data_IF_861990603378
#
_entry.id   IF_861990603378
#
_cell.length_a   1.000
_cell.length_b   1.000
_cell.length_c   1.000
_cell.angle_alpha   90.00
_cell.angle_beta   90.00
_cell.angle_gamma   90.00
#
_symmetry.space_group_name_H-M   'P 1'
#
loop_
_entity.id
_entity.type
_entity.pdbx_description
1 polymer ?
#
# COMPACT_ATOMS: atom_id res chain seq x y z
N UNK A 1 -14.38 -2.23 32.73
CA UNK A 1 -13.06 -1.88 31.51
C UNK A 1 -13.14 -0.18 31.06
N UNK A 2 -14.03 0.16 30.71
CA UNK A 2 -14.58 1.51 30.56
C UNK A 2 -14.09 2.57 31.37
N UNK A 3 -13.81 2.52 32.25
CA UNK A 3 -13.08 3.13 33.68
C UNK A 3 -11.23 3.40 33.38
N UNK A 4 -10.85 2.07 33.15
CA UNK A 4 -9.35 2.00 33.13
C UNK A 4 -9.00 2.57 31.85
N UNK A 5 -9.96 2.88 30.33
CA UNK A 5 -9.35 3.30 29.33
C UNK A 5 -9.15 4.74 29.32
N UNK A 6 -10.21 5.17 30.17
CA UNK A 6 -9.90 6.86 30.72
C UNK A 6 -8.97 6.97 31.20
N UNK A 7 -8.02 5.87 32.15
CA UNK A 7 -6.81 6.54 33.10
C UNK A 7 -5.96 6.50 31.95
N UNK A 8 -5.87 5.98 30.92
CA UNK A 8 -4.49 6.66 30.22
C UNK A 8 -4.30 7.86 29.68
N UNK A 9 -5.46 8.54 29.07
CA UNK A 9 -5.45 9.95 28.32
C UNK A 9 -5.00 10.69 29.78
N UNK A 10 -5.95 10.52 31.34
CA UNK A 10 -5.45 10.91 32.15
C UNK A 10 -4.11 11.20 32.96
N UNK A 11 -3.59 10.13 32.57
CA UNK A 11 -2.33 9.58 32.80
C UNK A 11 -1.57 10.46 32.17
N UNK A 12 -1.47 10.55 30.48
CA UNK A 12 -0.94 11.18 29.83
C UNK A 12 -0.97 12.90 30.26
N UNK A 13 -1.88 13.19 30.17
CA UNK A 13 -3.18 14.46 30.61
C UNK A 13 -1.87 15.11 31.61
N UNK A 14 -2.08 14.65 33.04
CA UNK A 14 -0.85 14.55 34.39
C UNK A 14 0.59 14.81 34.15
N UNK A 15 0.87 13.57 33.30
CA UNK A 15 1.86 13.30 33.32
C UNK A 15 2.52 15.38 32.79
N UNK A 16 2.03 15.16 31.34
CA UNK A 16 2.17 16.68 30.36
C UNK A 16 2.29 18.53 31.41
N UNK A 17 1.00 17.91 32.19
CA UNK A 17 0.88 19.26 32.85
C UNK A 17 2.13 19.24 34.13
N UNK A 18 2.63 17.85 34.61
CA UNK A 18 4.06 18.27 35.70
C UNK A 18 4.97 18.35 34.50
N UNK A 19 5.38 17.89 33.25
CA UNK A 19 6.46 18.34 32.80
C UNK A 19 6.47 20.01 32.95
N UNK A 20 4.98 20.62 32.48
CA UNK A 20 5.01 22.08 32.06
C UNK A 20 5.26 23.06 33.38
N UNK A 21 5.38 22.46 34.77
CA UNK A 21 5.89 22.99 35.84
C UNK A 21 7.34 23.39 35.42
N UNK A 22 8.33 22.42 34.76
CA UNK A 22 9.52 22.70 35.36
C UNK A 22 10.19 23.52 33.76
N UNK A 23 11.05 24.12 33.39
CA UNK A 23 11.59 24.67 31.85
C UNK A 23 12.12 23.76 31.17
N UNK A 24 13.08 22.58 31.76
CA UNK A 24 13.07 21.60 30.75
C UNK A 24 12.11 20.70 30.45
N UNK A 25 11.11 20.55 31.05
CA UNK A 25 9.53 19.95 30.49
C UNK A 25 8.85 20.51 29.71
N UNK A 26 8.98 21.65 29.71
CA UNK A 26 8.11 23.10 29.11
C UNK A 26 9.45 22.95 27.57
N UNK A 27 10.38 22.53 27.57
CA UNK A 27 11.28 22.38 26.30
C UNK A 27 11.02 21.07 25.91
N UNK A 28 10.41 19.78 26.72
CA UNK A 28 10.71 18.46 26.45
C UNK A 28 8.81 18.83 25.29
N UNK A 29 7.94 18.64 26.05
CA UNK A 29 6.68 19.11 25.38
C UNK A 29 6.94 20.01 24.27
N UNK A 30 7.63 20.78 24.01
CA UNK A 30 7.50 21.79 22.62
C UNK A 30 8.19 21.26 21.50
N UNK A 31 9.03 20.30 22.24
CA UNK A 31 10.18 19.78 20.95
C UNK A 31 9.22 18.54 20.57
N UNK A 32 8.37 17.53 21.28
CA UNK A 32 7.90 16.59 21.39
C UNK A 32 6.32 17.48 20.01
N UNK A 33 5.62 18.12 20.62
CA UNK A 33 5.07 19.07 19.75
C UNK A 33 5.46 19.39 18.18
N UNK A 34 6.39 20.10 18.13
CA UNK A 34 7.12 20.21 16.90
C UNK A 34 7.56 19.05 15.84
N UNK A 35 8.45 18.34 16.40
CA UNK A 35 8.35 16.63 15.59
C UNK A 35 7.13 15.70 15.25
N UNK A 36 5.72 16.12 16.30
CA UNK A 36 4.68 15.35 15.97
C UNK A 36 4.26 16.27 14.55
N UNK A 37 4.07 17.62 14.78
CA UNK A 37 3.44 18.84 13.68
C UNK A 37 4.03 18.66 12.38
N UNK A 38 5.50 18.29 12.25
CA UNK A 38 6.44 18.43 11.44
C UNK A 38 5.94 19.92 10.60
N UNK A 39 5.66 20.78 11.27
CA UNK A 39 5.38 22.05 10.53
C UNK A 39 4.15 22.21 10.38
N UNK A 40 3.06 21.47 10.26
CA UNK A 40 1.64 21.50 10.30
C UNK A 40 0.90 21.82 11.39
N UNK A 41 0.33 22.65 10.75
CA UNK A 41 -1.28 23.12 11.85
C UNK A 41 -2.01 22.34 12.49
N UNK A 42 -2.33 22.03 13.69
CA UNK A 42 -2.94 20.86 13.95
C UNK A 42 -3.45 20.50 13.39
N UNK A 43 -4.88 21.13 12.44
CA UNK A 43 -5.87 20.45 11.87
C UNK A 43 -5.20 20.08 10.44
N UNK A 44 -4.48 20.26 9.84
CA UNK A 44 -4.14 19.96 8.32
C UNK A 44 -2.95 18.05 8.85
N UNK A 45 -2.32 18.78 10.12
CA UNK A 45 -1.73 17.17 10.78
C UNK A 45 -2.75 16.17 11.11
N UNK A 46 -3.70 16.11 11.89
CA UNK A 46 -4.86 15.72 11.54
C UNK A 46 -5.48 15.20 10.49
N UNK A 47 -6.03 15.89 9.66
CA UNK A 47 -6.53 15.81 8.47
C UNK A 47 -5.29 14.44 7.19
N UNK A 48 -4.10 14.87 7.65
CA UNK A 48 -3.20 13.75 7.01
C UNK A 48 -3.30 12.70 7.68
N UNK A 49 -3.09 12.42 8.98
CA UNK A 49 -3.49 11.29 10.01
C UNK A 49 -4.66 10.23 9.27
N UNK A 50 -5.67 11.20 9.35
CA UNK A 50 -7.35 10.59 9.13
C UNK A 50 -7.12 10.47 7.74
N UNK A 51 -6.39 10.77 6.66
CA UNK A 51 -6.27 9.94 5.27
C UNK A 51 -5.55 9.07 5.32
N UNK A 52 -4.68 8.44 6.08
CA UNK A 52 -4.31 7.60 6.31
C UNK A 52 -5.06 6.17 7.04
N UNK A 53 -5.69 6.28 8.12
CA UNK A 53 -6.04 5.76 9.34
C UNK A 53 -7.94 5.36 8.53
N UNK A 54 -8.66 6.72 7.88
CA UNK A 54 -9.90 6.30 7.46
C UNK A 54 -9.96 4.83 6.57
N UNK A 55 -8.91 4.75 5.01
CA UNK A 55 -9.55 3.81 4.34
C UNK A 55 -9.04 2.24 5.23
N UNK A 56 -8.25 2.17 5.91
CA UNK A 56 -7.86 0.58 6.68
C UNK A 56 -9.51 0.70 7.93
N UNK A 57 -9.57 1.64 8.62
CA UNK A 57 -11.02 1.61 9.35
C UNK A 57 -12.38 1.43 9.02
N UNK A 58 -12.58 2.02 7.22
CA UNK A 58 -13.51 1.73 6.31
C UNK A 58 -13.53 0.55 6.13
N UNK A 59 -12.71 -0.64 5.54
CA UNK A 59 -12.28 -1.96 5.43
C UNK A 59 -12.69 -2.71 6.55
N UNK A 60 -12.24 -2.56 8.03
CA UNK A 60 -12.99 -2.87 9.60
C UNK A 60 -13.90 -3.25 9.57
N UNK A 61 -15.04 -1.64 9.43
CA UNK A 61 -16.32 -1.23 9.55
C UNK A 61 -17.00 -1.85 8.79
N UNK A 62 -16.32 -2.11 7.13
CA UNK A 62 -17.16 -2.93 6.34
C UNK A 62 -17.03 -4.55 6.30
N UNK A 63 -16.18 -5.12 6.76
CA UNK A 63 -15.70 -6.29 7.02
C UNK A 63 -17.09 -6.67 8.27
N UNK A 64 -16.92 -6.25 9.19
CA UNK A 64 -18.22 -5.87 10.55
C UNK A 64 -19.35 -5.67 9.88
N UNK A 65 -19.67 -5.31 8.74
CA UNK A 65 -21.25 -4.92 8.70
C UNK A 65 -21.68 -6.32 7.48
N UNK A 66 -20.46 -6.91 6.76
CA UNK A 66 -20.52 -8.19 5.66
C UNK A 66 -21.59 -9.14 6.47
N UNK A 67 -21.81 -9.28 7.49
CA UNK A 67 -22.95 -9.98 8.01
C UNK A 67 -24.79 -9.78 7.99
N UNK A 68 -24.76 -8.63 7.57
CA UNK A 68 -25.64 -7.95 7.24
C UNK A 68 -26.19 -8.59 5.40
N UNK A 69 -25.35 -8.20 4.97
CA UNK A 69 -26.03 -8.19 3.89
C UNK A 69 -26.78 -9.59 3.31
N UNK A 70 -28.09 -8.72 2.40
CA UNK A 70 -29.45 -9.80 2.02
C UNK A 70 -28.87 -10.95 1.51
N UNK A 71 -29.46 -11.77 1.88
CA UNK A 71 -29.70 -13.59 1.53
C UNK A 71 -29.63 -13.10 -0.03
N UNK A 72 -30.67 -12.27 -0.89
CA UNK A 72 -30.38 -12.37 -2.36
C UNK A 72 -29.13 -11.82 -3.07
N UNK A 73 -28.62 -11.30 -2.10
CA UNK A 73 -27.27 -11.03 -2.80
C UNK A 73 -25.39 -11.33 -2.29
N UNK A 74 -26.08 -12.81 -1.76
CA UNK A 74 -24.98 -13.47 -1.59
C UNK A 74 -24.94 -14.84 -2.65
N UNK A 75 -23.66 -14.89 -3.37
CA UNK A 75 -23.69 -16.03 -3.78
C UNK A 75 -22.96 -17.41 -3.45
N UNK A 76 -23.50 -18.50 -4.11
CA UNK A 76 -23.05 -19.87 -3.86
C UNK A 76 -21.43 -19.81 -3.58
N UNK A 77 -21.45 -20.63 -2.31
CA UNK A 77 -20.17 -20.83 -1.08
C UNK A 77 -19.29 -21.86 -2.33
N UNK A 78 -18.08 -21.69 -2.50
CA UNK A 78 -17.00 -22.63 -3.56
C UNK A 78 -16.25 -23.54 -2.19
N UNK A 79 -16.32 -24.53 -2.80
CA UNK A 79 -15.75 -25.55 -1.84
C UNK A 79 -14.26 -26.61 -2.64
N UNK A 80 -14.33 -26.64 -4.02
CA UNK A 80 -13.88 -27.48 -5.19
C UNK A 80 -12.61 -26.63 -5.80
N UNK A 81 -12.59 -25.30 -5.74
CA UNK A 81 -12.19 -24.25 -6.67
C UNK A 81 -10.38 -24.44 -5.77
N UNK A 82 -10.33 -24.06 -4.59
CA UNK A 82 -9.26 -23.50 -4.34
C UNK A 82 -8.14 -25.20 -3.92
N UNK A 83 -8.64 -26.01 -3.55
CA UNK A 83 -7.74 -27.57 -2.94
C UNK A 83 -7.17 -27.55 -4.75
N UNK A 84 -8.15 -27.74 -5.67
CA UNK A 84 -7.86 -28.00 -6.98
C UNK A 84 -6.70 -27.46 -7.59
N UNK A 85 -6.14 -26.18 -7.49
CA UNK A 85 -5.98 -24.87 -7.73
C UNK A 85 -4.63 -25.47 -6.78
N UNK A 86 -4.77 -25.08 -5.61
CA UNK A 86 -3.29 -25.34 -4.85
C UNK A 86 -2.35 -26.86 -5.31
N UNK A 87 -3.51 -27.88 -5.46
CA UNK A 87 -2.82 -29.24 -5.63
C UNK A 87 -2.15 -29.22 -7.13
N UNK A 88 -2.47 -28.33 -8.15
CA UNK A 88 -2.03 -28.14 -9.45
C UNK A 88 -0.37 -27.66 -8.92
N UNK A 89 -0.80 -25.76 -8.49
CA UNK A 89 0.26 -25.27 -8.07
C UNK A 89 1.52 -25.51 -7.75
N UNK A 90 1.16 -26.57 -6.48
CA UNK A 90 2.17 -27.29 -5.66
C UNK A 90 3.00 -28.38 -6.36
N UNK A 91 2.54 -28.90 -7.09
CA UNK A 91 3.05 -29.76 -8.22
C UNK A 91 3.80 -30.04 -8.61
N UNK A 92 5.42 -30.41 -9.42
CA UNK A 92 6.16 -30.10 -9.51
C UNK A 92 6.43 -28.99 -11.19
N UNK A 93 5.37 -29.76 -12.00
CA UNK A 93 4.84 -28.66 -13.03
C UNK A 93 4.39 -27.25 -12.84
N UNK A 94 3.49 -27.56 -11.97
CA UNK A 94 2.42 -26.25 -11.58
C UNK A 94 3.81 -25.02 -10.89
N UNK A 95 4.52 -25.67 -10.16
CA UNK A 95 5.35 -24.74 -9.56
C UNK A 95 6.02 -24.08 -10.41
N UNK A 96 7.21 -25.21 -11.19
CA UNK A 96 7.64 -24.77 -12.83
C UNK A 96 7.06 -23.73 -13.58
N UNK A 97 5.87 -23.52 -13.91
CA UNK A 97 4.92 -23.12 -14.90
C UNK A 97 4.42 -21.96 -14.25
N UNK A 98 4.08 -21.69 -12.85
CA UNK A 98 4.54 -20.36 -12.42
C UNK A 98 5.67 -19.53 -11.92
N UNK A 99 6.59 -20.47 -11.97
CA UNK A 99 7.98 -19.38 -11.88
C UNK A 99 8.32 -18.75 -12.91
N UNK A 100 7.77 -20.34 -14.03
CA UNK A 100 7.76 -18.93 -15.90
C UNK A 100 7.35 -18.00 -15.82
N UNK A 101 5.57 -18.20 -15.59
CA UNK A 101 4.83 -17.27 -15.64
C UNK A 101 5.42 -15.39 -14.69
N UNK A 102 6.34 -15.91 -13.69
CA UNK A 102 6.73 -14.49 -13.63
C UNK A 102 8.25 -13.87 -13.60
N UNK A 103 8.68 -14.48 -14.99
CA UNK A 103 9.46 -13.88 -15.68
C UNK A 103 9.36 -12.60 -16.65
N UNK A 104 8.36 -12.60 -16.82
CA UNK A 104 7.94 -11.23 -17.45
C UNK A 104 8.08 -9.77 -16.21
N UNK A 105 7.67 -10.22 -15.06
CA UNK A 105 7.77 -9.16 -14.17
C UNK A 105 9.14 -9.43 -13.23
N UNK A 106 9.83 -10.28 -13.04
CA UNK A 106 10.66 -10.20 -12.74
C UNK A 106 12.34 -9.35 -13.74
N UNK A 107 11.93 -9.50 -15.22
CA UNK A 107 12.48 -8.57 -15.80
C UNK A 107 11.87 -7.31 -15.67
N UNK A 108 11.03 -6.70 -15.60
CA UNK A 108 10.19 -5.65 -15.43
C UNK A 108 11.25 -5.29 -14.47
N UNK A 109 10.87 -5.80 -12.84
CA UNK A 109 11.78 -5.65 -11.94
C UNK A 109 13.17 -4.69 -12.11
N UNK A 110 13.90 -5.81 -12.64
CA UNK A 110 15.34 -6.08 -12.99
C UNK A 110 15.48 -4.46 -13.78
N UNK A 111 14.54 -4.30 -14.55
CA UNK A 111 14.97 -2.83 -15.72
C UNK A 111 14.32 -1.56 -15.01
N UNK A 112 13.34 -1.50 -14.02
CA UNK A 112 12.87 -0.76 -13.21
C UNK A 112 14.16 -0.13 -11.57
N UNK A 113 14.68 -0.98 -11.74
CA UNK A 113 15.29 -1.29 -9.97
C UNK A 113 16.22 -0.07 -10.63
N UNK A 114 16.84 0.55 -9.60
CA UNK A 114 17.95 1.76 -9.70
C UNK A 114 19.06 0.99 -8.67
N UNK A 115 19.55 0.30 -8.28
CA UNK A 115 20.68 -0.06 -7.98
C UNK A 115 21.43 -1.71 -8.38
N UNK A 116 22.34 -1.83 -8.23
CA UNK A 116 22.98 -2.85 -9.18
C UNK A 116 22.66 -4.39 -8.18
N UNK A 117 22.02 -3.64 -7.20
CA UNK A 117 21.94 -4.99 -6.24
C UNK A 117 20.38 -5.30 -6.08
N UNK A 118 19.38 -4.57 -6.48
CA UNK A 118 18.10 -4.80 -6.27
C UNK A 118 18.24 -5.28 -7.74
N UNK A 119 19.06 -4.71 -8.68
CA UNK A 119 18.61 -5.20 -10.15
C UNK A 119 19.12 -7.10 -10.22
N UNK A 120 19.64 -7.51 -9.27
CA UNK A 120 20.04 -9.02 -9.22
C UNK A 120 19.19 -9.80 -8.43
N UNK A 121 18.74 -8.94 -7.13
CA UNK A 121 18.22 -9.90 -5.93
C UNK A 121 16.57 -10.14 -6.47
N UNK A 122 16.03 -8.90 -6.73
CA UNK A 122 14.79 -9.03 -6.65
C UNK A 122 13.87 -9.85 -7.79
N UNK A 123 14.78 -10.01 -9.23
CA UNK A 123 14.32 -10.66 -9.75
C UNK A 123 14.56 -12.30 -9.50
N UNK A 124 15.63 -12.62 -8.72
CA UNK A 124 15.86 -14.23 -8.11
C UNK A 124 14.51 -14.13 -6.86
N UNK A 125 14.56 -13.36 -6.49
CA UNK A 125 13.04 -13.36 -4.95
C UNK A 125 12.03 -13.90 -5.58
N UNK A 126 12.00 -13.24 -7.14
CA UNK A 126 10.29 -13.12 -7.45
C UNK A 126 10.31 -14.86 -8.10
N UNK A 127 11.47 -15.12 -8.95
CA UNK A 127 11.31 -16.25 -9.40
C UNK A 127 11.31 -17.85 -9.05
N UNK A 128 12.33 -17.67 -7.18
CA UNK A 128 11.85 -18.59 -6.61
C UNK A 128 10.95 -18.24 -5.49
N UNK A 129 9.85 -17.19 -5.66
CA UNK A 129 8.49 -17.40 -4.84
C UNK A 129 7.53 -18.46 -4.87
N UNK A 130 7.33 -19.57 -6.25
CA UNK A 130 6.70 -20.56 -5.66
C UNK A 130 7.34 -21.87 -5.50
N UNK A 131 8.97 -21.77 -5.26
CA UNK A 131 9.09 -22.94 -4.72
C UNK A 131 9.51 -22.71 -3.12
N UNK A 132 9.90 -21.72 -3.37
CA UNK A 132 9.94 -20.90 -1.36
C UNK A 132 8.53 -21.05 -0.81
N UNK A 133 7.74 -20.76 -1.36
CA UNK A 133 5.92 -20.35 -1.05
C UNK A 133 5.69 -22.69 -0.73
N UNK A 134 6.32 -23.53 -1.53
CA UNK A 134 5.60 -24.40 -1.66
C UNK A 134 6.79 -25.70 -0.58
N UNK A 135 8.19 -25.14 -0.45
CA UNK A 135 8.96 -25.67 0.91
C UNK A 135 8.16 -24.71 2.10
N UNK A 136 7.40 -23.66 2.36
CA UNK A 136 6.59 -23.43 3.44
C UNK A 136 5.42 -24.02 3.67
N UNK A 137 4.67 -24.47 2.47
CA UNK A 137 3.02 -25.60 2.65
C UNK A 137 4.17 -26.57 3.51
N UNK A 138 5.27 -27.31 2.87
CA UNK A 138 5.53 -28.40 3.01
C UNK A 138 6.16 -28.26 4.65
N UNK A 139 6.42 -27.44 4.61
CA UNK A 139 6.74 -27.26 6.56
C UNK A 139 6.10 -26.95 7.06
N UNK A 140 4.39 -26.45 6.92
CA UNK A 140 3.46 -26.49 7.51
C UNK A 140 2.40 -27.28 7.75
N UNK A 141 2.82 -28.49 6.72
CA UNK A 141 1.82 -29.49 6.80
C UNK A 141 2.46 -31.11 6.61
N UNK A 142 3.74 -31.10 6.50
CA UNK A 142 4.56 -32.15 5.90
C UNK A 142 5.09 -32.41 7.94
N UNK A 143 4.51 -31.91 8.91
CA UNK A 143 5.60 -32.43 10.48
C UNK A 143 4.51 -32.67 11.07
N UNK A 144 4.66 -33.09 12.15
CA UNK A 144 3.60 -33.37 13.63
C UNK A 144 3.72 -31.68 13.88
N UNK A 145 2.30 -31.16 14.56
CA UNK A 145 2.07 -30.07 14.96
C UNK A 145 2.52 -30.50 16.53
N UNK A 146 3.45 -29.19 17.22
CA UNK A 146 3.61 -29.05 18.53
C UNK A 146 2.97 -27.44 18.93
N UNK A 147 2.94 -27.84 20.21
CA UNK A 147 2.83 -26.52 20.67
C UNK A 147 3.36 -25.44 20.85
N UNK A 148 4.65 -25.61 20.44
CA UNK A 148 5.77 -24.89 20.45
C UNK A 148 5.68 -23.55 19.36
N UNK A 149 5.37 -24.86 18.17
CA UNK A 149 4.75 -24.22 16.87
C UNK A 149 3.57 -23.68 16.84
N UNK A 150 2.61 -23.92 17.40
CA UNK A 150 1.76 -23.42 17.49
C UNK A 150 1.07 -22.01 18.29
N UNK A 151 2.21 -21.56 19.49
CA UNK A 151 2.41 -20.72 20.02
C UNK A 151 3.31 -19.67 18.81
N UNK A 152 4.51 -20.21 18.26
CA UNK A 152 4.92 -19.49 17.29
C UNK A 152 4.00 -18.99 16.18
N UNK A 153 3.04 -19.98 15.66
CA UNK A 153 1.87 -19.53 14.41
C UNK A 153 1.52 -18.18 14.54
N UNK A 154 0.82 -18.39 15.66
CA UNK A 154 -0.03 -17.57 17.36
C UNK A 154 0.33 -16.16 16.81
N UNK A 155 2.14 -16.00 17.40
CA UNK A 155 2.74 -14.67 17.03
C UNK A 155 3.03 -13.71 15.64
N UNK A 156 2.65 -14.63 14.84
CA UNK A 156 2.56 -14.26 13.30
C UNK A 156 1.37 -13.86 12.98
N UNK A 157 0.21 -15.04 13.23
CA UNK A 157 -1.06 -15.20 12.07
C UNK A 157 -1.61 -13.97 13.55
N UNK A 158 -1.69 -13.95 15.20
CA UNK A 158 -2.66 -13.44 16.11
C UNK A 158 -1.77 -11.69 15.98
N UNK A 159 -1.10 -12.42 17.05
CA UNK A 159 -0.55 -10.96 17.22
C UNK A 159 -0.01 -10.03 16.70
N UNK A 160 1.45 -10.24 15.42
CA UNK A 160 1.87 -9.60 14.57
C UNK A 160 0.84 -9.28 13.19
N UNK A 161 -0.51 -9.93 13.21
CA UNK A 161 -1.38 -9.44 12.19
C UNK A 161 -1.66 -8.12 12.36
N UNK A 162 -2.56 -8.30 13.94
CA UNK A 162 -3.17 -6.65 13.90
C UNK A 162 -1.95 -5.81 14.60
N UNK A 163 -0.86 -6.11 14.99
CA UNK A 163 0.37 -4.93 15.75
C UNK A 163 1.42 -4.50 14.39
N UNK A 164 1.46 -5.02 13.02
CA UNK A 164 2.19 -4.48 11.88
C UNK A 164 1.48 -3.46 11.53
N UNK A 165 -0.02 -3.08 10.86
CA UNK A 165 0.05 -2.13 10.67
C UNK A 165 0.37 -0.68 11.33
N UNK A 166 0.32 -0.84 12.68
CA UNK A 166 0.54 0.43 13.69
C UNK A 166 2.55 0.14 13.91
N UNK A 167 3.00 -1.09 13.72
CA UNK A 167 4.33 -0.66 13.90
C UNK A 167 4.72 -0.08 12.78
N UNK A 168 4.59 -0.68 11.27
CA UNK A 168 4.95 -0.24 10.12
C UNK A 168 4.44 1.58 9.98
N UNK A 169 3.00 2.01 10.46
CA UNK A 169 3.05 2.96 10.20
C UNK A 169 3.72 4.21 11.01
N UNK A 170 4.55 3.67 12.24
CA UNK A 170 5.48 4.08 12.73
C UNK A 170 6.78 4.14 12.35
N UNK A 171 7.36 3.13 11.62
CA UNK A 171 8.21 2.88 11.22
C UNK A 171 8.90 3.66 9.83
N UNK A 172 7.62 4.09 8.63
CA UNK A 172 7.73 4.81 8.63
C UNK A 172 7.49 5.95 8.22
N UNK A 173 6.78 6.64 9.29
CA UNK A 173 6.78 8.09 9.73
C UNK A 173 8.13 8.26 10.22
N UNK A 174 9.25 7.10 10.99
CA UNK A 174 10.27 7.72 11.37
C UNK A 174 11.35 7.72 9.81
N UNK A 175 11.60 6.69 9.51
CA UNK A 175 12.62 6.51 8.60
C UNK A 175 12.63 6.41 6.92
N UNK A 176 10.87 6.93 6.68
CA UNK A 176 10.41 7.50 4.88
C UNK A 176 10.27 9.09 5.46
N UNK A 177 9.82 9.25 3.69
CA UNK A 177 9.99 10.88 3.88
C UNK A 177 8.73 10.93 4.69
N UNK A 178 8.00 12.52 4.95
CA UNK A 178 7.19 13.32 5.63
C UNK A 178 5.82 12.86 4.30
N UNK A 179 5.03 11.97 4.85
CA UNK A 179 3.43 11.58 4.14
C UNK A 179 3.64 10.28 3.78
N UNK A 180 4.81 9.37 3.90
CA UNK A 180 4.92 7.88 2.93
C UNK A 180 4.03 7.49 3.85
N UNK A 181 3.85 7.52 5.24
CA UNK A 181 2.75 6.53 6.34
C UNK A 181 1.74 7.27 5.91
N UNK A 182 0.88 7.87 5.27
CA UNK A 182 -0.10 8.45 4.59
C UNK A 182 -0.31 7.49 3.70
N UNK A 183 0.36 6.99 2.86
CA UNK A 183 0.58 6.29 1.57
C UNK A 183 0.43 4.85 2.10
N UNK A 184 0.95 4.59 2.82
CA UNK A 184 0.73 3.04 3.52
C UNK A 184 -0.60 2.75 3.84
N UNK A 185 -1.13 3.78 4.75
CA UNK A 185 -2.88 3.54 4.91
C UNK A 185 -3.42 3.49 4.39
N UNK A 186 -3.05 4.08 2.73
CA UNK A 186 -4.23 4.48 1.94
C UNK A 186 -3.87 2.97 0.79
N UNK A 187 -2.80 2.67 0.87
CA UNK A 187 -2.36 1.57 0.39
C UNK A 187 -2.62 -0.10 0.91
N UNK A 188 -2.84 -0.16 1.73
CA UNK A 188 -3.46 -1.03 2.98
C UNK A 188 -4.49 -1.22 3.18
N UNK A 189 -5.74 0.00 3.09
CA UNK A 189 -6.76 0.03 3.21
C UNK A 189 -7.31 -0.35 1.64
N UNK A 190 -6.54 0.62 0.54
CA UNK A 190 -7.45 0.35 -0.63
C UNK A 190 -7.69 -1.53 -0.93
N UNK A 191 -6.10 -2.51 -0.88
CA UNK A 191 -6.08 -3.54 -0.86
C UNK A 191 -7.15 -4.79 0.05
N UNK A 192 -7.46 -3.74 1.30
CA UNK A 192 -7.91 -5.02 2.09
C UNK A 192 -9.46 -4.68 1.61
N UNK A 193 -10.24 -3.43 1.28
CA UNK A 193 -11.62 -3.30 0.67
C UNK A 193 -11.72 -4.52 -0.75
N UNK A 194 -10.61 -4.24 -1.67
CA UNK A 194 -10.63 -4.98 -2.50
C UNK A 194 -11.09 -6.39 -2.33
N UNK A 195 -9.50 -7.09 -1.61
CA UNK A 195 -9.91 -8.51 -0.88
C UNK A 195 -11.52 -8.89 -0.65
N UNK A 196 -11.50 -7.50 0.31
CA UNK A 196 -13.38 -8.00 0.94
C UNK A 196 -14.15 -7.95 0.16
N UNK A 197 -13.86 -6.80 -1.02
CA UNK A 197 -14.81 -7.24 -1.92
C UNK A 197 -15.18 -8.76 -2.72
N UNK A 198 -13.67 -9.18 -2.84
CA UNK A 198 -13.82 -10.85 -3.22
C UNK A 198 -14.10 -11.50 -2.11
N UNK A 199 -13.98 -11.42 -1.15
CA UNK A 199 -14.52 -12.24 0.16
C UNK A 199 -16.36 -12.64 -0.34
N UNK A 200 -16.92 -11.56 -0.62
CA UNK A 200 -18.47 -11.19 -0.93
C UNK A 200 -18.97 -11.75 -1.84
N UNK A 201 -18.28 -11.11 -3.41
CA UNK A 201 -18.92 -11.55 -4.49
C UNK A 201 -18.07 -13.15 -5.17
N UNK A 202 -17.10 -13.53 -4.36
CA UNK A 202 -16.43 -14.83 -4.84
C UNK A 202 -15.96 -15.96 -3.21
N UNK A 203 -16.92 -16.13 -2.72
CA UNK A 203 -16.94 -16.65 -1.24
C UNK A 203 -16.37 -18.46 -1.30
N UNK A 204 -15.61 -18.37 -0.76
CA UNK A 204 -14.51 -19.90 -0.60
C UNK A 204 -14.55 -20.30 0.89
N UNK A 205 -14.64 -21.48 0.95
CA UNK A 205 -14.04 -22.37 1.65
C UNK A 205 -12.49 -22.25 2.06
N UNK A 206 -11.59 -22.31 3.44
CA UNK A 206 -10.65 -22.39 3.62
C UNK A 206 -10.32 -24.23 3.72
N UNK A 207 -9.20 -24.28 4.45
CA UNK A 207 -8.76 -26.06 4.41
C UNK A 207 -9.70 -26.46 5.91
N UNK A 208 -9.69 -25.42 6.98
CA UNK A 208 -10.16 -26.33 8.14
C UNK A 208 -11.63 -26.44 7.93
N UNK A 209 -12.17 -26.49 6.75
CA UNK A 209 -13.77 -26.65 6.20
C UNK A 209 -13.82 -28.32 6.48
N UNK A 210 -12.87 -28.60 5.79
CA UNK A 210 -12.48 -30.14 5.04
C UNK A 210 -12.01 -31.10 6.32
N UNK A 211 -11.36 -30.06 7.51
CA UNK A 211 -10.90 -30.92 8.57
C UNK A 211 -12.22 -31.80 9.50
N UNK A 212 -12.89 -30.24 9.61
CA UNK A 212 -14.53 -30.62 10.12
C UNK A 212 -15.23 -31.44 9.46
N UNK A 213 -16.26 -31.40 8.54
CA UNK A 213 -16.96 -31.53 7.85
C UNK A 213 -16.54 -32.72 6.57
N UNK A 214 -17.35 -33.47 6.37
CA UNK A 214 -17.36 -34.73 4.94
C UNK A 214 -17.61 -33.56 4.21
N UNK A 215 -16.90 -34.37 2.86
CA UNK A 215 -16.73 -33.84 1.51
C UNK A 215 -18.61 -33.96 0.82
N UNK A 216 -19.06 -34.46 1.17
CA UNK A 216 -20.25 -34.48 1.13
C UNK A 216 -21.64 -33.10 1.34
N UNK A 217 -20.54 -32.71 2.39
CA UNK A 217 -21.27 -31.31 3.02
C UNK A 217 -21.77 -29.97 2.19
N UNK A 218 -22.41 -29.45 2.27
CA UNK A 218 -22.56 -28.16 1.45
C UNK A 218 -23.13 -26.77 2.20
N UNK A 219 -21.95 -26.17 1.96
CA UNK A 219 -21.87 -25.32 3.32
C UNK A 219 -23.18 -24.16 2.42
N UNK A 220 -23.57 -23.31 3.57
CA UNK A 220 -24.64 -22.22 3.70
C UNK A 220 -23.77 -20.71 4.88
N UNK A 221 -24.88 -20.07 4.86
CA UNK A 221 -24.17 -18.68 5.67
C UNK A 221 -25.16 -18.71 6.54
N UNK A 222 -25.24 -19.97 7.19
CA UNK A 222 -25.44 -20.26 8.23
C UNK A 222 -23.78 -21.31 9.35
N UNK A 223 -23.87 -21.24 8.96
CA UNK A 223 -22.46 -21.76 9.25
C UNK A 223 -21.59 -21.45 10.10
N UNK A 224 -21.29 -21.81 11.50
CA UNK A 224 -20.61 -21.06 12.51
C UNK A 224 -19.08 -20.54 11.50
N UNK A 225 -18.70 -19.99 12.48
CA UNK A 225 -17.05 -19.57 12.33
C UNK A 225 -16.02 -20.27 12.43
N UNK A 226 -14.73 -20.78 12.79
CA UNK A 226 -14.46 -21.49 13.15
C UNK A 226 -13.18 -21.04 13.44
N UNK A 227 -12.06 -21.69 14.39
CA UNK A 227 -11.19 -21.07 15.06
C UNK A 227 -9.82 -21.80 14.18
N UNK A 228 -9.96 -22.87 13.42
CA UNK A 228 -9.12 -23.88 13.13
C UNK A 228 -8.02 -24.11 13.85
N UNK A 229 -7.17 -24.09 13.44
CA UNK A 229 -5.59 -24.65 14.29
C UNK A 229 -5.67 -23.77 15.03
N UNK A 230 -6.22 -22.71 15.14
CA UNK A 230 -6.16 -21.42 16.45
C UNK A 230 -6.44 -22.82 17.71
N UNK A 231 -7.29 -23.33 17.81
CA UNK A 231 -8.05 -23.96 19.09
C UNK A 231 -6.43 -24.82 19.63
N UNK A 232 -5.93 -25.26 18.99
CA UNK A 232 -4.57 -25.65 19.35
C UNK A 232 -3.67 -24.69 20.34
N UNK A 233 -3.72 -23.37 19.50
CA UNK A 233 -3.02 -22.53 20.61
C UNK A 233 -4.07 -21.85 21.87
N UNK A 234 -5.42 -22.09 21.67
CA UNK A 234 -6.06 -22.15 22.93
C UNK A 234 -5.97 -22.90 24.09
N UNK A 235 -5.76 -24.04 23.24
CA UNK A 235 -5.16 -25.23 24.45
C UNK A 235 -3.93 -24.92 24.94
N UNK A 236 -2.91 -24.51 24.32
CA UNK A 236 -1.19 -24.31 24.41
C UNK A 236 -1.07 -23.03 25.72
N UNK A 237 -1.80 -22.52 25.34
CA UNK A 237 -2.16 -20.92 26.31
C UNK A 237 -3.15 -21.10 27.51
N UNK A 238 -3.87 -21.84 27.60
CA UNK A 238 -4.76 -22.21 28.85
C UNK A 238 -5.96 -21.02 28.04
N UNK A 239 -6.60 -20.68 27.28
CA UNK A 239 -7.25 -20.00 26.94
C UNK A 239 -8.75 -20.10 26.19
N UNK A 240 -9.82 -19.21 25.93
CA UNK A 240 -10.51 -20.23 24.92
C UNK A 240 -10.76 -18.46 24.24
N UNK A 241 -9.90 -17.80 23.96
CA UNK A 241 -10.32 -16.61 23.00
C UNK A 241 -10.67 -16.72 21.77
N UNK A 242 -9.90 -17.38 21.19
CA UNK A 242 -10.68 -17.73 19.91
C UNK A 242 -11.12 -18.39 19.32
N UNK A 243 -11.29 -19.87 20.21
CA UNK A 243 -13.08 -20.17 20.20
C UNK A 243 -13.74 -19.49 20.34
N UNK A 244 -13.96 -18.17 21.10
CA UNK A 244 -15.16 -16.92 21.34
C UNK A 244 -14.94 -16.01 19.82
N UNK A 245 -13.48 -15.91 19.53
CA UNK A 245 -13.76 -14.97 18.60
C UNK A 245 -14.00 -15.21 17.12
N UNK A 246 -13.93 -16.30 17.34
CA UNK A 246 -14.02 -16.71 15.36
C UNK A 246 -15.34 -17.23 15.23
N UNK A 247 -16.10 -17.79 16.48
CA UNK A 247 -18.12 -18.30 16.30
C UNK A 247 -18.72 -16.99 16.05
N UNK A 248 -18.17 -15.46 16.01
CA UNK A 248 -19.00 -14.41 15.88
C UNK A 248 -18.34 -13.56 14.42
N UNK A 249 -17.73 -14.59 13.44
CA UNK A 249 -16.64 -14.24 12.73
C UNK A 249 -17.53 -13.55 11.37
N UNK A 250 -18.05 -12.40 10.54
CA UNK A 250 -19.27 -12.07 9.67
C UNK A 250 -18.89 -12.40 8.60
N UNK A 251 -17.48 -12.87 8.00
CA UNK A 251 -17.25 -13.92 6.77
C UNK A 251 -16.14 -15.18 7.38
N UNK A 252 -17.25 -16.08 7.04
CA UNK A 252 -16.72 -17.06 7.97
C UNK A 252 -15.92 -18.01 6.62
N UNK A 253 -16.51 -17.91 5.51
CA UNK A 253 -16.47 -18.06 3.49
C UNK A 253 -15.53 -16.95 2.73
N UNK A 254 -14.46 -16.60 3.73
CA UNK A 254 -13.58 -15.51 3.34
C UNK A 254 -12.35 -15.96 3.02
N UNK A 255 -12.09 -17.11 2.50
CA UNK A 255 -10.56 -17.34 2.34
C UNK A 255 -9.16 -16.94 0.83
N UNK A 256 -10.35 -16.62 0.12
CA UNK A 256 -9.38 -16.00 -1.22
C UNK A 256 -9.52 -14.51 -1.67
N UNK A 257 -8.86 -13.62 -1.44
CA UNK A 257 -7.55 -13.62 -1.21
C UNK A 257 -7.30 -13.79 0.01
N UNK A 258 -5.74 -14.20 0.96
CA UNK A 258 -5.38 -13.98 1.99
C UNK A 258 -5.35 -13.14 2.09
N UNK A 259 -5.96 -11.81 3.78
CA UNK A 259 -5.69 -10.73 3.75
C UNK A 259 -4.46 -10.11 4.94
N UNK A 260 -4.22 -11.24 5.33
CA UNK A 260 -2.86 -11.81 6.25
C UNK A 260 -1.96 -11.49 5.34
N UNK A 261 -1.88 -12.29 4.21
CA UNK A 261 -0.65 -12.35 3.34
C UNK A 261 -0.60 -11.09 2.50
N UNK A 262 -1.92 -10.43 1.89
CA UNK A 262 -1.50 -9.57 1.95
C UNK A 262 -1.29 -7.96 2.30
N UNK A 263 -1.30 -8.10 3.57
CA UNK A 263 -1.28 -7.14 4.91
C UNK A 263 0.07 -7.18 5.00
N UNK A 264 1.16 -8.31 4.93
CA UNK A 264 2.41 -9.04 5.25
C UNK A 264 3.21 -8.27 4.23
N UNK A 265 2.50 -8.58 2.66
CA UNK A 265 3.42 -7.80 1.92
C UNK A 265 3.23 -7.05 1.62
N UNK A 266 2.39 -5.91 1.94
CA UNK A 266 2.13 -4.69 2.37
C UNK A 266 3.11 -3.93 2.83
N UNK A 267 2.87 -4.06 4.66
CA UNK A 267 4.16 -4.00 5.29
C UNK A 267 5.64 -4.10 4.82
N UNK A 268 6.21 -5.18 4.13
CA UNK A 268 7.02 -5.73 3.52
C UNK A 268 7.64 -4.93 2.68
N UNK A 269 7.15 -4.45 1.56
CA UNK A 269 7.24 -3.43 0.50
C UNK A 269 7.54 -2.11 0.95
N UNK A 270 6.69 -1.59 1.94
CA UNK A 270 7.74 -0.26 2.41
C UNK A 270 8.50 -0.44 3.24
N UNK A 271 8.75 -1.31 4.12
CA UNK A 271 9.98 -1.15 4.70
C UNK A 271 10.98 -1.71 4.00
N UNK A 272 10.79 -2.75 2.85
CA UNK A 272 12.24 -2.59 2.02
C UNK A 272 12.09 -1.40 1.40
N UNK A 273 11.55 -0.97 0.78
CA UNK A 273 11.77 0.39 0.42
C UNK A 273 12.43 1.91 0.82
N UNK A 274 12.32 1.73 2.32
CA UNK A 274 12.95 2.26 3.32
C UNK A 274 13.62 1.94 4.46
N UNK A 275 14.54 0.76 4.20
CA UNK A 275 15.30 0.09 5.19
C UNK A 275 16.35 -0.31 4.66
N UNK A 276 16.65 -0.23 3.50
CA UNK A 276 17.41 -0.89 2.52
C UNK A 276 17.78 -2.84 2.78
N UNK A 277 18.96 -3.18 3.37
CA UNK A 277 19.23 -4.70 3.21
C UNK A 277 18.50 -5.09 4.51
N UNK A 278 18.12 -4.69 5.98
CA UNK A 278 17.69 -4.77 6.71
C UNK A 278 15.87 -4.87 6.10
N UNK A 279 15.26 -3.71 5.87
CA UNK A 279 14.23 -3.92 4.99
C UNK A 279 13.65 -5.06 4.26
N UNK A 280 14.65 -5.51 3.40
CA UNK A 280 14.59 -6.95 2.85
C UNK A 280 14.14 -8.04 3.21
N UNK A 281 15.32 -8.08 4.40
CA UNK A 281 15.60 -9.25 5.46
C UNK A 281 14.45 -9.18 6.06
N UNK A 282 13.78 -7.99 6.60
CA UNK A 282 12.24 -8.12 7.44
C UNK A 282 11.42 -8.46 6.39
N UNK A 283 11.53 -8.29 5.17
CA UNK A 283 10.15 -8.37 4.37
C UNK A 283 9.99 -9.69 3.98
N UNK A 284 11.55 -10.89 3.87
CA UNK A 284 11.57 -12.14 3.65
C UNK A 284 11.47 -12.82 5.17
N UNK A 285 12.01 -12.66 5.88
CA UNK A 285 11.43 -12.99 7.28
C UNK A 285 9.67 -12.89 7.82
N UNK A 286 9.31 -11.67 7.53
CA UNK A 286 8.17 -11.52 8.20
C UNK A 286 6.82 -12.15 7.12
N UNK A 287 7.27 -12.09 5.77
CA UNK A 287 6.34 -12.77 5.38
C UNK A 287 6.45 -13.88 4.87
N UNK A 288 7.37 -14.77 5.29
CA UNK A 288 7.40 -16.57 5.09
C UNK A 288 6.82 -16.78 6.31
N UNK A 289 6.81 -16.00 7.51
CA UNK A 289 6.32 -16.76 8.63
C UNK A 289 5.17 -16.13 8.63
N UNK A 290 4.45 -15.17 8.08
CA UNK A 290 2.63 -15.48 8.27
C UNK A 290 2.42 -15.89 7.30
N UNK A 291 3.17 -16.19 6.04
CA UNK A 291 2.81 -17.35 5.26
C UNK A 291 2.75 -18.50 5.52
N UNK A 292 3.43 -19.12 6.35
CA UNK A 292 3.77 -20.35 6.97
C UNK A 292 2.46 -20.48 7.96
N UNK A 293 2.31 -19.60 9.21
CA UNK A 293 1.24 -19.39 9.89
C UNK A 293 0.26 -19.71 9.46
N UNK A 294 -0.16 -19.25 8.74
CA UNK A 294 -1.58 -18.81 7.65
C UNK A 294 -2.31 -20.63 7.21
N UNK A 295 -0.71 -21.18 6.86
CA UNK A 295 -1.07 -22.70 6.14
C UNK A 295 -1.12 -23.69 7.13
N UNK A 296 -0.08 -23.76 7.77
CA UNK A 296 -0.39 -24.57 9.69
C UNK A 296 -1.20 -24.36 10.40
N UNK A 297 -2.14 -23.15 10.28
CA UNK A 297 -3.26 -22.83 10.80
C UNK A 297 -4.81 -23.27 10.26
N UNK A 298 -4.18 -23.77 9.23
CA UNK A 298 -5.94 -24.19 8.15
C UNK A 298 -6.53 -23.13 7.96
N UNK A 299 -5.66 -22.04 7.98
CA UNK A 299 -6.61 -20.75 7.65
C UNK A 299 -6.80 -20.37 6.14
N UNK A 300 -5.70 -20.99 5.18
CA UNK A 300 -5.58 -20.60 3.53
C UNK A 300 -4.92 -21.27 3.16
N UNK A 301 -5.27 -21.76 1.79
CA UNK A 301 -4.49 -22.27 1.06
C UNK A 301 -3.20 -21.52 0.83
N UNK A 302 -2.60 -22.21 0.01
CA UNK A 302 -1.52 -21.45 -0.37
C UNK A 302 -1.61 -20.43 -1.82
N UNK A 303 -3.02 -21.24 -2.87
CA UNK A 303 -3.24 -20.36 -3.39
C UNK A 303 -3.77 -18.53 -3.17
N UNK A 304 -4.49 -18.71 -1.84
CA UNK A 304 -5.07 -17.69 -1.33
C UNK A 304 -3.55 -16.24 -0.88
N UNK A 305 -2.44 -17.12 -0.53
CA UNK A 305 -1.20 -16.44 0.01
C UNK A 305 -0.34 -15.76 -1.46
N UNK A 306 -0.94 -16.66 -2.93
CA UNK A 306 -0.59 -15.88 -4.25
C UNK A 306 -1.24 -14.86 -4.44
N UNK A 307 -2.93 -14.87 -4.21
CA UNK A 307 -3.31 -13.67 -4.45
C UNK A 307 -3.52 -12.55 -3.92
N UNK A 308 -3.40 -12.77 -2.38
CA UNK A 308 -3.12 -11.91 -1.57
C UNK A 308 -1.43 -11.36 -1.97
N UNK A 309 -0.74 -11.73 -1.69
CA UNK A 309 0.64 -11.16 -2.31
C UNK A 309 0.59 -9.96 -3.88
N UNK A 310 -0.56 -10.99 -4.63
CA UNK A 310 -0.99 -10.03 -5.99
C UNK A 310 -1.48 -8.70 -5.69
N UNK A 311 -2.55 -8.96 -4.63
CA UNK A 311 -3.03 -7.53 -4.12
C UNK A 311 -2.46 -6.36 -3.79
N UNK A 312 -1.45 -7.13 -2.74
CA UNK A 312 -0.37 -6.31 -2.29
C UNK A 312 0.72 -5.46 -3.31
N UNK A 313 1.20 -6.33 -3.97
CA UNK A 313 2.01 -5.96 -5.53
C UNK A 313 1.06 -5.09 -6.05
N UNK A 314 -0.15 -5.16 -6.67
CA UNK A 314 -0.44 -4.03 -7.48
C UNK A 314 -0.46 -2.79 -6.93
N UNK A 315 -1.15 -2.93 -5.33
CA UNK A 315 -1.77 -1.60 -4.91
C UNK A 315 -0.43 -0.82 -4.58
N UNK A 316 0.34 -1.77 -4.18
CA UNK A 316 1.81 -1.24 -3.82
C UNK A 316 3.02 -0.22 -5.02
N UNK A 317 2.48 -0.89 -6.23
CA UNK A 317 3.01 -0.60 -7.56
C UNK A 317 2.19 0.52 -7.97
N UNK A 318 0.90 0.60 -8.03
CA UNK A 318 0.38 2.40 -8.09
C UNK A 318 1.00 2.77 -7.24
N UNK A 319 0.19 2.76 -6.08
CA UNK A 319 0.95 3.50 -5.01
C UNK A 319 2.34 4.79 -5.59
N UNK A 320 3.51 3.39 -5.74
CA UNK A 320 5.00 3.47 -5.76
C UNK A 320 4.82 4.44 -6.73
N UNK A 321 4.12 4.28 -8.10
CA UNK A 321 4.23 5.27 -9.55
C UNK A 321 3.73 6.23 -9.22
N UNK A 322 2.12 6.36 -8.50
CA UNK A 322 1.26 7.54 -8.43
C UNK A 322 1.83 8.91 -7.09
N UNK A 323 2.44 7.88 -6.28
CA UNK A 323 2.25 9.03 -4.64
C UNK A 323 3.72 8.64 -4.06
N UNK A 324 4.77 7.75 -3.97
CA UNK A 324 5.43 7.62 -3.17
C UNK A 324 7.13 8.17 -4.54
N UNK A 325 6.82 8.15 -5.49
CA UNK A 325 7.48 8.44 -6.72
C UNK A 325 7.83 10.32 -6.67
N UNK A 326 6.77 10.79 -6.54
CA UNK A 326 6.76 12.24 -6.76
C UNK A 326 6.94 12.79 -4.60
N UNK A 327 6.26 11.90 -4.00
CA UNK A 327 6.83 12.38 -2.70
C UNK A 327 8.50 12.25 -2.32
N UNK A 328 8.95 11.10 -2.79
CA UNK A 328 10.41 10.85 -2.44
C UNK A 328 11.36 12.07 -3.25
N UNK A 329 10.81 12.63 -4.26
CA UNK A 329 11.30 13.46 -5.91
C UNK A 329 11.17 14.51 -4.82
N UNK A 330 10.29 15.10 -4.41
CA UNK A 330 9.78 16.25 -3.24
C UNK A 330 10.76 16.62 -1.96
N UNK A 331 11.20 15.28 -1.23
CA UNK A 331 11.51 14.83 0.05
C UNK A 331 13.31 15.35 -0.57
N UNK A 332 13.65 14.49 -1.39
CA UNK A 332 15.15 14.75 -2.24
C UNK A 332 15.37 16.35 -2.61
N UNK A 333 14.22 17.28 -3.17
CA UNK A 333 14.89 18.63 -4.03
C UNK A 333 15.14 18.97 -2.80
N UNK A 334 13.67 19.31 -1.53
CA UNK A 334 13.66 20.23 -0.48
C UNK A 334 14.15 19.40 0.63
N UNK A 335 15.27 18.80 0.47
CA UNK A 335 16.07 18.64 1.77
C UNK A 335 15.03 18.63 3.27
N UNK A 336 13.75 17.62 2.91
CA UNK A 336 12.73 17.86 4.57
C UNK A 336 13.78 16.64 5.16
N UNK A 337 13.48 17.15 6.32
CA UNK A 337 13.63 15.82 7.58
C UNK A 337 12.81 14.41 7.52
N UNK A 338 12.98 13.53 8.10
CA UNK A 338 12.60 12.50 8.44
C UNK A 338 12.08 12.22 10.12
N UNK A 339 11.04 11.40 9.87
CA UNK A 339 10.56 11.10 11.71
C UNK A 339 11.88 11.50 12.88
N UNK A 340 12.73 10.29 12.51
CA UNK A 340 13.58 10.15 13.54
C UNK A 340 14.65 11.57 13.45
N UNK A 341 14.89 12.12 12.26
CA UNK A 341 16.01 12.94 12.27
C UNK A 341 15.38 14.36 13.20
N UNK A 342 14.11 14.63 13.36
CA UNK A 342 13.33 15.47 14.02
C UNK A 342 13.25 15.05 15.42
N UNK A 343 13.03 13.70 15.68
CA UNK A 343 12.85 13.04 16.83
C UNK A 343 14.19 13.42 18.00
N UNK A 344 15.48 13.67 17.23
CA UNK A 344 16.53 13.49 17.79
C UNK A 344 17.50 15.21 17.16
N UNK A 345 16.93 15.86 16.89
CA UNK A 345 16.93 17.47 16.31
C UNK A 345 18.15 17.66 15.60
N UNK A 346 18.33 16.34 14.59
CA UNK A 346 19.62 15.81 13.57
C UNK A 346 19.24 17.02 12.17
N UNK A 347 19.22 18.31 11.76
CA UNK A 347 19.34 18.96 10.63
C UNK A 347 20.23 18.24 9.58
N UNK A 348 19.23 18.09 8.75
CA UNK A 348 20.44 17.03 7.19
C UNK A 348 21.45 18.21 7.15
N UNK A 349 21.11 19.34 7.22
CA UNK A 349 22.36 20.45 6.91
C UNK A 349 23.38 19.80 7.23
N UNK A 350 23.25 18.95 9.17
CA UNK A 350 24.43 18.76 9.72
C UNK A 350 25.53 17.81 9.35
N UNK A 351 24.43 17.05 8.45
CA UNK A 351 24.97 15.28 7.88
C UNK A 351 25.43 15.69 6.85
N UNK A 352 25.05 16.69 5.88
CA UNK A 352 25.63 16.61 4.79
C UNK A 352 26.85 17.33 4.81
N UNK A 353 27.58 17.86 6.01
CA UNK A 353 28.58 18.48 6.30
C UNK A 353 29.72 17.16 6.58
N UNK A 354 29.31 16.15 6.45
CA UNK A 354 30.13 15.06 6.32
C UNK A 354 30.36 13.93 5.14
N UNK A 355 28.80 14.56 4.73
CA UNK A 355 28.72 13.73 3.00
C UNK A 355 29.04 14.93 1.75
N UNK A 356 29.97 15.86 1.94
CA UNK A 356 30.23 16.30 0.46
C UNK A 356 30.41 14.89 -0.67
N UNK A 357 29.69 15.03 -1.37
CA UNK A 357 29.37 13.86 -2.14
C UNK A 357 30.06 14.47 -3.53
N UNK A 358 29.75 15.76 -3.67
CA UNK A 358 30.69 16.18 -4.75
C UNK A 358 32.62 15.94 -4.74
N UNK A 359 32.73 16.22 -3.31
CA UNK A 359 34.26 15.91 -3.45
C UNK A 359 34.61 13.96 -3.44
N UNK A 360 33.38 13.21 -3.75
CA UNK A 360 34.00 11.89 -4.04
C UNK A 360 33.54 11.61 -5.23
N UNK A 361 33.07 12.11 -6.42
CA UNK A 361 33.19 11.81 -7.59
C UNK A 361 34.51 12.04 -8.20
N UNK A 362 35.08 10.91 -8.69
CA UNK A 362 36.21 10.95 -9.47
C UNK A 362 36.28 12.60 -10.88
N UNK A 363 37.97 12.85 -11.21
CA UNK A 363 37.86 14.10 -11.79
C UNK A 363 37.28 14.21 -13.19
N UNK A 364 37.13 12.99 -14.23
CA UNK A 364 35.95 12.99 -15.32
C UNK A 364 34.20 13.58 -15.00
N UNK A 365 34.00 12.86 -13.69
CA UNK A 365 32.50 12.62 -13.57
C UNK A 365 32.23 14.69 -12.49
N UNK A 366 33.09 14.96 -12.37
CA UNK A 366 33.09 16.28 -11.53
C UNK A 366 33.36 17.82 -12.51
N UNK A 367 33.48 17.04 -14.16
CA UNK A 367 33.86 17.78 -15.28
C UNK A 367 32.29 17.80 -15.79
N UNK A 368 31.78 16.70 -16.01
CA UNK A 368 30.49 16.75 -16.74
C UNK A 368 29.77 17.47 -15.93
N UNK A 369 29.25 17.10 -14.74
CA UNK A 369 28.35 17.81 -13.58
C UNK A 369 28.61 19.54 -14.35
N UNK A 370 29.72 20.31 -14.09
CA UNK A 370 29.65 21.04 -14.12
C UNK A 370 29.56 22.04 -15.80
N UNK A 371 29.98 20.99 -16.87
CA UNK A 371 29.32 21.22 -18.10
C UNK A 371 28.12 21.49 -18.28
N UNK A 372 27.22 20.44 -17.52
CA UNK A 372 25.65 20.34 -16.99
C UNK A 372 25.04 21.57 -16.82
N UNK A 373 25.92 22.30 -15.88
CA UNK A 373 25.25 22.99 -14.96
C UNK A 373 25.40 24.28 -15.44
N UNK A 374 26.99 24.30 -16.30
CA UNK A 374 27.26 25.60 -17.21
C UNK A 374 26.05 25.97 -18.44
N UNK A 375 25.41 24.69 -19.14
CA UNK A 375 24.61 24.79 -20.17
C UNK A 375 23.14 24.86 -19.88
N UNK A 376 22.72 24.03 -18.41
CA UNK A 376 21.55 25.17 -17.76
C UNK A 376 21.59 26.33 -17.27
N UNK A 377 22.68 26.74 -17.25
CA UNK A 377 22.89 28.34 -16.90
C UNK A 377 22.85 29.46 -18.18
N UNK A 378 23.69 28.66 -19.07
CA UNK A 378 23.31 29.60 -20.02
C UNK A 378 22.05 29.43 -20.85
N UNK A 379 21.12 28.35 -21.02
CA UNK A 379 19.94 28.07 -21.41
C UNK A 379 19.05 28.47 -20.59
N UNK A 380 18.85 29.03 -19.06
CA UNK A 380 18.48 30.02 -18.61
C UNK A 380 18.07 31.68 -19.14
N UNK A 381 19.71 32.08 -19.36
CA UNK A 381 20.25 33.17 -19.66
C UNK A 381 19.63 33.50 -21.25
N UNK A 382 19.35 32.47 -22.09
CA UNK A 382 18.72 32.25 -23.24
C UNK A 382 17.15 32.38 -23.73
N UNK A 383 16.30 31.47 -22.43
CA UNK A 383 15.08 31.94 -21.92
C UNK A 383 14.45 32.86 -21.42
N UNK A 384 15.43 33.86 -20.61
CA UNK A 384 14.95 34.58 -19.76
C UNK A 384 15.17 36.30 -20.89
N UNK A 385 15.91 36.44 -22.34
CA UNK A 385 15.82 37.01 -22.87
C UNK A 385 14.70 37.31 -24.25
N UNK A 386 14.21 36.10 -24.33
CA UNK A 386 13.11 35.79 -24.94
C UNK A 386 11.47 36.28 -24.19
N UNK A 387 11.21 36.41 -23.34
CA UNK A 387 10.09 36.35 -22.11
C UNK A 387 9.87 37.68 -22.03
N UNK A 388 10.67 38.32 -22.33
CA UNK A 388 10.33 40.23 -21.89
C UNK A 388 9.35 41.05 -22.87
N UNK A 389 8.96 39.77 -24.08
CA UNK A 389 8.23 40.51 -24.95
C UNK A 389 6.89 39.37 -24.83
N UNK A 390 6.27 38.58 -24.40
CA UNK A 390 5.39 37.75 -24.59
C UNK A 390 4.85 38.37 -23.25
N UNK A 391 5.34 38.80 -22.29
CA UNK A 391 4.60 39.26 -21.37
C UNK A 391 3.35 40.11 -20.89
N UNK A 392 3.28 41.05 -21.90
CA UNK A 392 2.54 41.83 -22.47
C UNK A 392 1.41 41.66 -22.55
N UNK A 393 0.84 40.88 -23.44
CA UNK A 393 0.28 40.14 -24.35
C UNK A 393 -0.76 39.45 -23.63
N UNK A 394 -0.31 38.51 -22.55
CA UNK A 394 -1.12 37.64 -21.86
C UNK A 394 -2.27 38.40 -20.81
N UNK A 395 -1.46 39.17 -20.21
CA UNK A 395 -2.48 39.73 -18.89
C UNK A 395 -3.55 40.79 -19.39
N UNK A 396 -4.23 41.16 -20.68
CA UNK A 396 -5.46 41.47 -21.11
C UNK A 396 -6.14 40.28 -21.44
N UNK A 397 -6.25 39.05 -21.18
CA UNK A 397 -7.29 37.97 -21.52
C UNK A 397 -7.84 36.99 -20.48
N UNK A 398 -7.02 37.95 -18.80
CA UNK A 398 -8.24 36.66 -17.95
C UNK A 398 -8.21 37.94 -17.08
N UNK A 399 -9.71 38.86 -16.66
CA UNK A 399 -10.24 39.42 -15.82
C UNK A 399 -11.23 39.32 -15.53
N UNK A 400 -11.97 38.22 -15.03
CA UNK A 400 -13.33 38.03 -14.46
C UNK A 400 -13.41 39.30 -13.52
N UNK A 401 -14.05 40.30 -13.99
CA UNK A 401 -14.58 40.96 -12.54
C UNK A 401 -16.00 40.88 -12.55
N UNK A 402 -16.45 40.59 -11.04
CA UNK A 402 -18.01 40.84 -10.79
C UNK A 402 -18.35 42.35 -10.54
N UNK A 403 -18.90 42.68 -10.85
CA UNK A 403 -20.03 44.12 -10.47
C UNK A 403 -19.43 45.37 -10.65
N UNK A 404 -21.13 45.68 -11.58
CA UNK A 404 -22.05 46.49 -11.44
C UNK A 404 -21.67 48.14 -11.74
N UNK A 405 -21.39 48.74 -12.65
CA UNK A 405 -22.44 49.98 -13.65
C UNK A 405 -22.27 50.26 -14.90
N UNK A 406 -23.71 49.80 -15.35
CA UNK A 406 -23.97 50.79 -16.85
C UNK A 406 -24.09 52.43 -16.75
N UNK A 407 -23.50 53.15 -17.59
CA UNK A 407 -24.17 53.73 -18.53
C UNK A 407 -23.31 53.91 -20.30
N UNK A 408 -23.88 53.32 -21.24
CA UNK A 408 -24.90 53.81 -22.26
C UNK A 408 -23.69 54.80 -23.36
N UNK A 409 -23.89 54.13 -24.49
CA UNK A 409 -23.79 55.02 -25.93
C UNK A 409 -22.60 55.25 -26.88
N UNK A 410 -22.44 54.92 -27.91
CA UNK A 410 -21.91 55.29 -29.10
C UNK A 410 -21.11 54.18 -29.86
N UNK A 411 -21.80 53.26 -30.90
CA UNK A 411 -21.97 52.86 -31.90
C UNK A 411 -20.53 53.89 -32.73
N UNK A 412 -19.67 53.67 -33.74
CA UNK A 412 -19.30 53.40 -34.68
C UNK A 412 -19.27 52.10 -35.56
N UNK A 413 -19.07 52.21 -37.01
CA UNK A 413 -19.44 50.89 -37.81
C UNK A 413 -18.38 51.00 -38.96
N UNK A 414 -18.41 49.54 -39.69
CA UNK A 414 -17.27 49.54 -40.69
C UNK A 414 -15.89 49.59 -40.81
N UNK A 415 -15.34 48.40 -41.33
CA UNK A 415 -15.32 48.73 -42.78
C UNK A 415 -14.90 46.99 -43.58
N UNK A 416 -15.62 46.54 -44.23
CA UNK A 416 -14.99 45.11 -45.42
C UNK A 416 -13.95 44.92 -46.05
N UNK A 417 -13.03 44.05 -45.94
CA UNK A 417 -12.12 44.02 -46.93
C UNK A 417 -11.74 42.18 -47.28
N UNK A 418 -12.52 42.21 -48.13
CA UNK A 418 -12.79 40.95 -49.06
C UNK A 418 -11.26 40.63 -49.62
N UNK A 419 -10.85 39.14 -49.86
CA UNK A 419 -11.20 38.24 -51.44
C UNK A 419 -11.10 37.04 -51.14
N UNK A 420 -11.66 35.98 -51.73
CA UNK A 420 -11.22 34.73 -52.52
C UNK A 420 -10.12 33.67 -52.17
N UNK A 421 -10.11 32.30 -52.73
CA UNK A 421 -11.33 31.61 -53.27
C UNK A 421 -11.31 30.54 -53.05
N UNK A 422 -12.30 29.79 -54.38
CA UNK A 422 -12.98 28.64 -54.10
C UNK A 422 -12.43 27.24 -54.99
N UNK A 423 -12.80 26.01 -54.76
CA UNK A 423 -13.27 25.08 -55.03
C UNK A 423 -13.07 24.27 -54.55
N UNK A 424 -14.28 23.35 -54.36
CA UNK A 424 -15.42 22.14 -54.63
C UNK A 424 -14.41 20.86 -54.65
N UNK A 425 -15.11 20.04 -53.16
CA UNK A 425 -16.37 19.07 -53.62
C UNK A 425 -15.87 17.93 -54.35
N UNK A 426 -16.44 16.77 -54.23
CA UNK A 426 -17.44 15.90 -53.28
C UNK A 426 -17.16 14.15 -53.56
N UNK A 427 -17.81 13.27 -53.58
CA UNK A 427 -18.37 12.87 -52.07
C UNK A 427 -18.11 11.33 -51.62
N UNK A 428 -18.34 11.08 -50.52
CA UNK A 428 -18.52 9.13 -49.67
C UNK A 428 -19.55 8.50 -51.09
N UNK A 429 -19.60 7.22 -50.71
CA UNK A 429 -20.77 6.83 -49.82
C UNK A 429 -20.52 5.35 -48.47
N UNK A 430 -21.22 5.88 -47.95
CA UNK A 430 -21.53 4.47 -47.01
C UNK A 430 -22.48 3.62 -47.50
N UNK A 431 -21.95 1.83 -46.62
CA UNK A 431 -23.23 1.10 -46.16
C UNK A 431 -22.90 0.36 -45.40
N UNK A 432 -23.21 -0.05 -43.93
CA UNK A 432 -24.44 -0.88 -43.22
C UNK A 432 -23.86 -2.34 -43.66
N UNK A 433 -24.45 -3.37 -42.74
CA UNK A 433 -25.47 -3.27 -41.38
C UNK A 433 -25.02 -4.47 -40.84
N UNK A 434 -24.75 -4.99 -39.30
CA UNK A 434 -26.05 -5.88 -38.91
C UNK A 434 -25.07 -7.62 -38.40
N UNK A 435 -25.19 -7.80 -37.04
CA UNK A 435 -26.25 -9.01 -36.37
C UNK A 435 -25.66 -10.47 -36.17
N UNK A 436 -25.36 -10.59 -35.39
CA UNK A 436 -25.81 -12.23 -34.88
C UNK A 436 -24.80 -12.90 -34.53
N UNK A 437 -24.56 -13.94 -33.52
CA UNK A 437 -24.86 -14.63 -32.49
C UNK A 437 -24.68 -15.97 -32.55
N UNK A 438 -24.34 -16.99 -31.38
CA UNK A 438 -24.33 -18.01 -30.55
C UNK A 438 -23.36 -18.94 -31.09
N UNK A 439 -22.92 -19.53 -29.80
CA UNK A 439 -22.26 -21.02 -29.99
C UNK A 439 -21.29 -21.45 -30.38
N UNK A 440 -20.29 -22.11 -28.86
CA UNK A 440 -19.81 -22.98 -28.92
C UNK A 440 -18.93 -22.91 -27.67
#
# INVERSE_FOLDING_TARGET
MASKLLLIPLCIATLIALLLLFEQGRRLVRHCWDVLLNGKSPLRWFAGLAAGIVPPVTWTLAFKCARNLPPEWRPAINVDLLPRIEARLLSVSGTLFFACLLVPLALLVRTRSRTMQSRRLYPVLILLFPLWLKALNKLALGVEWTPSQDVIAWIFYGVLHFASPFIAGWWIWGFGPPGAAIVFGLTLGVQNLSGLFTHIVFPNAAPWYYDVYPVETIPDYDFPGNPAGLIRVDAALGTHLYKAAFKKSPVVFGALPSLHAATSMCFSFFVARYGGNWGIATMIVYSSAMFWSTMYLHHHFAIDLVVGSLYSLVAFSLASHFLLRNLDAKHEREMTTRGVDRLFGRSMRSTSKNVNSYERLPPSARVAAQLEQEELTSSRASTSRSSSTDSEITAKIIGFGLGSKVPSDSVIEMEEGRKSGVLSATPIPAASSAAAAAAA
#
